data_IF_695779104610
#
_entry.id   IF_695779104610
#
_cell.length_a   1.000
_cell.length_b   1.000
_cell.length_c   1.000
_cell.angle_alpha   90.00
_cell.angle_beta   90.00
_cell.angle_gamma   90.00
#
_symmetry.space_group_name_H-M   'P 1'
#
loop_
_entity.id
_entity.type
_entity.pdbx_description
1 polymer ?
#
# COMPACT_ATOMS: atom_id res chain seq x y z
N UNK A 1 13.68 -32.76 17.20
CA UNK A 1 12.71 -32.06 18.15
C UNK A 1 12.56 -30.32 16.96
N UNK A 2 12.67 -30.49 15.99
CA UNK A 2 12.41 -29.23 15.33
C UNK A 2 10.96 -28.13 15.57
N UNK A 3 11.38 -27.16 16.43
CA UNK A 3 9.76 -26.48 16.65
C UNK A 3 9.96 -26.11 15.44
N UNK A 4 8.49 -25.97 14.71
CA UNK A 4 7.79 -25.68 13.36
C UNK A 4 8.09 -23.53 13.53
N UNK A 5 8.99 -23.75 12.81
CA UNK A 5 10.22 -22.32 12.91
C UNK A 5 8.49 -21.99 11.80
N UNK A 6 8.10 -20.78 12.46
CA UNK A 6 7.07 -19.93 11.45
C UNK A 6 7.87 -19.12 10.33
N UNK A 7 7.03 -19.93 9.23
CA UNK A 7 7.45 -19.40 8.09
C UNK A 7 7.52 -17.91 7.88
N UNK A 8 6.96 -17.29 8.67
CA UNK A 8 7.40 -15.71 8.91
C UNK A 8 8.82 -15.49 9.22
N UNK A 9 9.40 -16.08 9.76
CA UNK A 9 10.77 -16.05 10.39
C UNK A 9 12.07 -15.96 9.01
N UNK A 10 11.53 -16.71 7.61
CA UNK A 10 12.36 -16.44 6.57
C UNK A 10 11.96 -15.46 5.72
N UNK A 11 11.35 -14.34 5.86
CA UNK A 11 11.10 -13.60 5.29
C UNK A 11 12.68 -12.36 5.01
N UNK A 12 12.45 -11.85 4.31
CA UNK A 12 13.45 -10.40 4.45
C UNK A 12 13.61 -9.74 5.02
N UNK A 13 12.70 -9.55 5.50
CA UNK A 13 12.11 -8.43 6.59
C UNK A 13 12.55 -8.70 7.88
N UNK A 14 12.15 -10.26 8.57
CA UNK A 14 12.38 -10.98 9.72
C UNK A 14 13.67 -11.08 9.86
N UNK A 15 14.09 -11.55 9.13
CA UNK A 15 15.50 -11.75 8.99
C UNK A 15 16.39 -10.23 9.19
N UNK A 16 16.02 -9.31 8.59
CA UNK A 16 16.95 -7.70 8.55
C UNK A 16 16.67 -7.57 10.27
N UNK A 17 15.19 -7.52 10.36
CA UNK A 17 14.82 -7.51 11.88
C UNK A 17 15.49 -8.23 12.87
N UNK A 18 15.77 -9.24 12.76
CA UNK A 18 16.91 -10.03 13.53
C UNK A 18 18.66 -9.83 13.50
N UNK A 19 18.74 -9.57 12.22
CA UNK A 19 20.07 -9.07 12.07
C UNK A 19 20.27 -7.42 12.70
N UNK A 20 19.14 -6.43 12.54
CA UNK A 20 19.07 -5.11 13.08
C UNK A 20 19.10 -5.10 14.81
N UNK A 21 18.74 -6.34 15.27
CA UNK A 21 18.67 -6.52 16.75
C UNK A 21 19.61 -6.83 17.71
N UNK A 22 20.44 -7.99 16.75
CA UNK A 22 21.53 -8.36 17.03
C UNK A 22 22.57 -7.07 16.80
N UNK A 23 22.73 -6.54 16.30
CA UNK A 23 23.69 -5.24 15.79
C UNK A 23 22.97 -4.41 16.94
N UNK A 24 21.89 -3.66 17.42
CA UNK A 24 21.79 -3.11 18.32
C UNK A 24 20.72 -3.24 19.22
N UNK A 25 20.65 -3.87 20.09
CA UNK A 25 19.61 -4.46 20.65
C UNK A 25 18.55 -3.07 21.02
N UNK A 26 17.82 -3.17 21.09
CA UNK A 26 16.12 -2.40 21.75
C UNK A 26 16.17 -1.31 21.11
N UNK A 27 17.44 -1.20 19.82
CA UNK A 27 16.94 0.21 19.40
C UNK A 27 16.28 0.26 18.07
N UNK A 28 16.26 -0.64 17.18
CA UNK A 28 15.57 -1.38 15.85
C UNK A 28 14.11 -1.60 16.25
N UNK A 29 13.08 -1.28 15.62
CA UNK A 29 11.82 -1.65 15.56
C UNK A 29 11.39 -1.72 13.45
N UNK A 30 11.04 -3.28 13.71
CA UNK A 30 10.88 -2.89 12.18
C UNK A 30 9.42 -3.66 12.11
N UNK A 31 8.40 -2.50 11.35
CA UNK A 31 7.03 -2.88 11.16
C UNK A 31 6.86 -3.48 9.56
N UNK A 32 6.52 -4.64 9.67
CA UNK A 32 6.39 -5.20 8.02
C UNK A 32 4.59 -4.68 7.68
N UNK A 33 5.31 -4.14 6.69
CA UNK A 33 3.65 -3.67 6.36
C UNK A 33 3.46 -4.25 4.49
N UNK A 34 4.02 -5.10 4.56
CA UNK A 34 3.62 -5.28 2.63
C UNK A 34 2.84 -6.95 2.67
N UNK A 35 2.14 -6.49 1.53
CA UNK A 35 0.92 -7.33 1.23
C UNK A 35 1.04 -7.89 -0.74
N UNK A 36 0.97 -9.46 -0.48
CA UNK A 36 1.15 -9.88 -1.40
C UNK A 36 0.26 -8.98 -2.71
N UNK A 37 0.79 -8.86 -3.90
CA UNK A 37 -0.10 -8.08 -4.97
C UNK A 37 -0.11 -6.59 -5.08
N UNK A 38 0.04 -6.02 -3.27
CA UNK A 38 0.06 -4.57 -3.40
C UNK A 38 0.89 -3.91 -4.42
N UNK A 39 0.56 -3.25 -5.19
CA UNK A 39 1.11 -1.74 -5.87
C UNK A 39 1.10 -0.74 -4.62
N UNK A 40 2.17 0.40 -5.42
CA UNK A 40 2.40 1.97 -4.74
C UNK A 40 0.33 2.16 -4.46
N UNK A 41 -0.19 2.46 -5.12
CA UNK A 41 -2.00 2.85 -5.15
C UNK A 41 -2.37 2.17 -4.28
N UNK A 42 -2.28 0.96 -3.64
CA UNK A 42 -2.69 0.27 -3.02
C UNK A 42 -1.70 0.42 -1.50
N UNK A 43 -0.70 0.50 -1.63
CA UNK A 43 -0.15 0.65 0.09
C UNK A 43 -0.44 1.92 -0.07
N UNK A 44 -0.14 2.97 -0.39
CA UNK A 44 -0.19 4.48 0.20
C UNK A 44 -1.12 4.92 1.06
N UNK A 45 -2.66 4.59 0.66
CA UNK A 45 -3.75 4.29 2.05
C UNK A 45 -3.48 4.03 2.90
N UNK A 46 -2.74 2.24 3.37
CA UNK A 46 -2.01 1.89 4.14
C UNK A 46 -1.25 2.48 5.12
N UNK A 47 -0.21 2.88 4.48
CA UNK A 47 1.17 4.14 5.52
C UNK A 47 0.34 5.34 5.71
N UNK A 48 -0.94 5.89 5.02
CA UNK A 48 -1.73 6.94 5.68
C UNK A 48 -2.08 6.40 6.80
N UNK A 49 -2.62 5.23 7.07
CA UNK A 49 -3.75 4.63 8.28
C UNK A 49 -2.65 4.47 9.51
N UNK A 50 -1.54 3.79 8.58
CA UNK A 50 -0.57 3.23 9.93
C UNK A 50 0.04 4.09 11.04
N UNK A 51 0.01 5.30 10.01
CA UNK A 51 0.83 6.41 10.46
C UNK A 51 -0.19 7.20 11.53
N UNK A 52 -1.33 7.51 11.35
CA UNK A 52 -2.28 7.82 11.84
C UNK A 52 -2.80 7.21 13.21
N UNK A 53 -2.51 5.75 13.63
CA UNK A 53 -2.65 5.37 14.86
C UNK A 53 -0.95 5.34 15.65
N UNK A 54 -0.50 5.70 14.82
CA UNK A 54 1.14 5.72 15.91
C UNK A 54 1.25 7.30 16.17
N UNK A 55 1.61 6.94 17.51
CA UNK A 55 2.31 8.54 18.16
C UNK A 55 3.50 8.78 17.51
N UNK A 56 4.48 8.41 16.57
CA UNK A 56 5.64 8.49 16.06
C UNK A 56 5.48 7.82 14.63
N UNK A 57 6.02 9.07 13.55
CA UNK A 57 6.54 8.64 12.29
C UNK A 57 7.49 7.34 12.11
N UNK A 58 7.72 6.66 11.50
CA UNK A 58 8.58 6.05 11.07
C UNK A 58 10.01 6.63 10.44
N UNK A 59 11.21 6.25 11.49
CA UNK A 59 12.44 7.01 11.28
C UNK A 59 12.84 6.54 9.77
N UNK A 60 12.64 5.50 9.19
CA UNK A 60 12.63 5.11 7.49
C UNK A 60 11.56 4.16 6.83
N UNK A 61 11.31 4.38 5.78
CA UNK A 61 10.21 3.75 5.15
C UNK A 61 10.90 2.95 3.72
N UNK A 62 11.02 1.49 3.87
CA UNK A 62 11.71 1.11 3.04
C UNK A 62 10.27 0.61 1.44
N UNK A 63 10.72 1.05 0.58
CA UNK A 63 10.16 0.70 -0.87
C UNK A 63 10.04 -0.61 -1.30
N UNK A 64 9.49 -2.04 -1.83
CA UNK A 64 10.14 -3.32 -2.40
C UNK A 64 8.57 -3.10 -3.02
N UNK A 65 8.96 -2.69 -4.81
CA UNK A 65 7.51 -2.98 -5.54
C UNK A 65 7.77 -3.41 -7.02
N UNK A 66 8.82 -3.80 -7.10
CA UNK A 66 9.34 -4.31 -7.97
C UNK A 66 9.06 -5.20 -8.96
N UNK A 67 8.10 -6.46 -8.06
CA UNK A 67 7.37 -7.42 -8.49
C UNK A 67 5.84 -7.21 -8.95
N UNK A 68 5.15 -6.02 -8.09
CA UNK A 68 4.16 -5.72 -8.24
C UNK A 68 3.94 -4.67 -9.57
N UNK A 69 4.84 -4.03 -9.61
CA UNK A 69 4.74 -3.29 -10.29
C UNK A 69 5.06 -1.80 -9.61
N UNK A 70 5.61 -0.64 -9.86
CA UNK A 70 5.80 0.39 -9.45
C UNK A 70 4.86 1.11 -9.63
N UNK A 71 3.58 0.64 -9.86
CA UNK A 71 2.22 1.21 -10.21
C UNK A 71 1.82 1.49 -11.52
N UNK A 72 3.46 0.80 -12.21
CA UNK A 72 2.96 0.47 -14.18
C UNK A 72 3.12 2.35 -14.65
N UNK A 73 3.56 3.48 -13.87
CA UNK A 73 4.20 4.69 -14.75
C UNK A 73 4.52 5.29 -13.15
N UNK A 74 6.16 6.00 -13.71
CA UNK A 74 6.58 6.56 -12.82
C UNK A 74 5.56 7.83 -11.67
N UNK A 75 4.76 8.41 -12.35
CA UNK A 75 3.84 9.35 -11.70
C UNK A 75 3.63 8.44 -10.01
N UNK A 76 3.36 7.20 -10.04
CA UNK A 76 2.64 7.06 -9.13
C UNK A 76 3.32 6.60 -7.92
N UNK A 77 5.08 6.37 -7.94
CA UNK A 77 6.14 6.45 -7.40
C UNK A 77 6.47 7.62 -6.89
N UNK A 78 6.25 8.83 -7.79
CA UNK A 78 6.68 10.02 -7.37
C UNK A 78 5.34 11.03 -6.54
N UNK A 79 4.02 9.79 -6.79
CA UNK A 79 3.09 10.54 -5.87
C UNK A 79 3.30 10.11 -4.51
N UNK A 80 3.95 8.86 -4.34
CA UNK A 80 3.96 8.49 -2.97
C UNK A 80 5.02 8.84 -2.52
N UNK A 81 6.01 9.09 -2.99
CA UNK A 81 7.26 10.00 -1.91
C UNK A 81 6.87 11.38 -2.02
N UNK A 82 5.94 12.63 -2.58
CA UNK A 82 5.67 13.63 -2.05
C UNK A 82 4.68 13.35 -0.89
N UNK A 83 3.67 12.23 -1.45
CA UNK A 83 2.43 12.45 -0.16
C UNK A 83 3.82 11.72 1.24
N UNK A 84 4.82 10.85 1.45
CA UNK A 84 5.61 10.26 2.86
C UNK A 84 6.02 11.78 3.05
N UNK A 85 6.74 12.76 2.05
CA UNK A 85 7.59 14.30 2.30
C UNK A 85 6.30 15.21 3.27
N UNK A 86 5.25 15.10 2.46
CA UNK A 86 4.37 15.85 2.71
C UNK A 86 3.76 15.89 4.16
N UNK A 87 3.69 14.05 4.43
CA UNK A 87 2.72 13.70 5.96
C UNK A 87 3.80 13.30 6.76
N UNK A 88 5.04 13.02 6.54
CA UNK A 88 6.30 12.97 6.98
C UNK A 88 7.49 13.14 6.59
N UNK A 89 7.90 14.34 6.80
CA UNK A 89 8.74 15.30 6.55
C UNK A 89 10.31 14.99 6.58
N UNK A 90 10.43 14.13 7.89
CA UNK A 90 11.50 14.19 8.66
C UNK A 90 12.12 11.87 8.41
N UNK A 91 10.77 11.67 7.52
CA UNK A 91 11.05 10.00 7.27
C UNK A 91 11.71 9.54 6.11
N UNK A 92 12.93 8.98 6.17
CA UNK A 92 13.52 8.74 4.96
C UNK A 92 13.24 7.48 4.42
N UNK A 93 12.97 7.46 3.38
CA UNK A 93 12.85 7.19 1.80
C UNK A 93 14.02 6.22 1.70
N UNK A 94 13.84 4.69 1.50
CA UNK A 94 14.79 3.34 0.57
C UNK A 94 14.06 3.20 -0.51
N UNK A 95 14.31 3.28 -1.45
CA UNK A 95 14.01 2.39 -2.36
C UNK A 95 14.82 1.45 -2.90
N UNK A 96 14.37 -0.07 -2.70
CA UNK A 96 14.79 -1.07 -3.42
C UNK A 96 14.08 -1.76 -4.89
N UNK A 97 15.00 -1.50 -5.84
CA UNK A 97 14.96 -2.27 -7.10
C UNK A 97 14.74 -3.55 -6.83
N UNK A 98 14.38 -4.32 -7.38
CA UNK A 98 14.10 -5.64 -8.01
C UNK A 98 13.39 -5.97 -9.56
N UNK A 99 14.11 -7.03 -10.12
CA UNK A 99 12.96 -7.20 -10.94
C UNK A 99 12.32 -8.76 -11.16
N UNK A 100 11.34 -9.14 -11.85
CA UNK A 100 11.29 -10.42 -12.14
C UNK A 100 12.86 -11.39 -12.42
N UNK A 101 13.46 -12.26 -11.52
CA UNK A 101 14.28 -12.35 -11.56
C UNK A 101 14.29 -14.35 -12.11
N UNK A 102 13.68 -14.93 -12.91
CA UNK A 102 13.11 -15.73 -13.08
C UNK A 102 13.88 -15.85 -14.55
N UNK A 103 13.96 -14.63 -15.56
CA UNK A 103 14.35 -14.32 -16.71
C UNK A 103 15.71 -13.00 -15.62
N UNK A 104 16.89 -13.39 -16.13
CA UNK A 104 17.85 -12.63 -16.47
C UNK A 104 18.10 -10.84 -17.43
N UNK A 105 17.62 -11.34 -18.48
CA UNK A 105 17.46 -10.56 -19.38
C UNK A 105 16.32 -9.36 -19.01
N UNK A 106 16.73 -7.83 -18.74
CA UNK A 106 15.27 -7.09 -18.25
C UNK A 106 14.99 -7.25 -19.70
N UNK A 107 13.47 -6.78 -19.43
CA UNK A 107 12.25 -6.28 -20.50
C UNK A 107 12.94 -4.65 -20.56
N UNK A 108 12.38 -4.73 -21.53
CA UNK A 108 11.92 -2.97 -21.82
C UNK A 108 11.48 -2.07 -20.81
N UNK A 109 10.31 -2.71 -20.17
CA UNK A 109 9.68 -2.63 -18.56
C UNK A 109 10.84 -2.26 -17.54
N UNK A 110 11.14 -3.42 -17.52
CA UNK A 110 12.39 -3.22 -16.27
C UNK A 110 13.10 -2.10 -16.32
N UNK A 111 13.53 -1.90 -17.72
CA UNK A 111 14.56 -0.83 -17.80
C UNK A 111 14.16 0.20 -17.85
N UNK A 112 12.66 0.22 -18.01
CA UNK A 112 12.42 2.36 -18.13
C UNK A 112 11.74 2.30 -16.78
N UNK A 113 11.21 1.04 -16.25
CA UNK A 113 11.12 1.47 -14.23
C UNK A 113 12.52 1.53 -13.74
N UNK A 114 13.57 0.90 -13.60
CA UNK A 114 14.93 1.15 -12.71
C UNK A 114 15.02 3.22 -13.64
N UNK A 115 15.24 3.14 -14.84
CA UNK A 115 15.71 4.80 -14.89
C UNK A 115 14.54 5.80 -14.19
N UNK A 116 13.29 5.00 -14.41
CA UNK A 116 12.06 6.11 -13.85
C UNK A 116 12.79 6.16 -11.88
N UNK A 117 12.66 4.63 -11.38
CA UNK A 117 13.60 4.67 -9.73
C UNK A 117 14.83 5.75 -10.01
N UNK A 118 15.31 5.98 -10.76
CA UNK A 118 17.06 6.06 -10.66
C UNK A 118 16.90 7.79 -11.27
N UNK A 119 15.82 7.82 -11.60
CA UNK A 119 15.59 9.41 -11.87
C UNK A 119 14.85 10.11 -10.70
N UNK A 120 13.98 9.55 -9.88
CA UNK A 120 13.21 10.00 -8.97
C UNK A 120 14.26 9.68 -7.33
N UNK A 121 15.30 8.97 -7.39
CA UNK A 121 16.25 8.90 -6.65
C UNK A 121 16.91 9.80 -6.47
N UNK A 122 17.15 10.25 -7.89
CA UNK A 122 18.21 11.65 -7.83
C UNK A 122 18.00 12.70 -7.65
N UNK A 123 16.43 13.12 -8.02
CA UNK A 123 15.80 14.21 -8.16
C UNK A 123 15.58 14.33 -6.49
N UNK A 124 14.85 13.74 -5.98
CA UNK A 124 14.57 13.39 -4.11
C UNK A 124 16.12 13.55 -3.03
N UNK A 125 16.68 13.12 -3.79
CA UNK A 125 18.04 12.36 -3.14
C UNK A 125 17.34 11.41 -2.14
N UNK A 126 16.62 10.31 -2.61
CA UNK A 126 16.72 9.44 -1.78
C UNK A 126 17.55 8.18 -2.49
N UNK A 127 18.01 7.14 -1.72
CA UNK A 127 19.00 5.74 -1.91
C UNK A 127 18.33 4.98 -2.49
N UNK A 128 19.02 4.07 -3.68
CA UNK A 128 18.65 3.16 -3.91
C UNK A 128 19.37 2.38 -4.06
N UNK A 129 19.04 0.95 -3.50
CA UNK A 129 19.33 -0.20 -3.48
C UNK A 129 18.89 -1.16 -4.77
N UNK A 130 19.85 -1.60 -5.48
CA UNK A 130 19.59 -2.13 -6.63
C UNK A 130 20.30 -3.90 -6.61
N UNK A 131 18.97 -4.80 -6.16
CA UNK A 131 19.13 -5.99 -5.92
C UNK A 131 19.44 -6.89 -6.82
N UNK A 132 18.91 -6.53 -8.38
CA UNK A 132 19.49 -7.04 -9.62
C UNK A 132 20.97 -6.80 -9.79
N UNK A 133 21.74 -5.32 -9.66
CA UNK A 133 23.10 -5.47 -9.83
C UNK A 133 23.98 -5.98 -8.70
N UNK A 134 23.14 -6.26 -7.72
CA UNK A 134 24.51 -6.88 -6.47
C UNK A 134 24.29 -8.62 -6.74
N UNK A 135 23.00 -8.66 -7.74
CA UNK A 135 23.18 -10.27 -7.99
C UNK A 135 23.90 -10.50 -9.39
N UNK A 136 23.85 -9.50 -10.09
CA UNK A 136 24.88 -9.47 -11.47
C UNK A 136 26.38 -9.52 -11.00
N UNK A 137 26.73 -8.78 -9.88
CA UNK A 137 27.68 -8.81 -9.52
C UNK A 137 28.12 -10.20 -8.70
N UNK A 138 27.47 -10.76 -7.45
CA UNK A 138 27.36 -12.20 -7.18
C UNK A 138 28.02 -12.92 -8.11
N UNK A 139 27.32 -12.80 -9.63
CA UNK A 139 27.53 -13.84 -10.65
C UNK A 139 28.61 -13.74 -11.28
N UNK A 140 29.08 -12.77 -11.28
CA UNK A 140 30.48 -12.05 -11.77
C UNK A 140 31.43 -12.49 -11.03
N UNK A 141 31.94 -12.61 -9.44
CA UNK A 141 32.65 -12.75 -8.88
C UNK A 141 32.59 -15.25 -8.82
N UNK A 142 31.58 -15.57 -9.71
CA UNK A 142 31.73 -16.85 -9.80
C UNK A 142 30.59 -17.76 -8.97
N UNK A 143 29.91 -16.71 -8.67
CA UNK A 143 28.26 -17.42 -7.69
C UNK A 143 27.56 -17.60 -8.62
N UNK A 144 26.72 -18.77 -7.93
CA UNK A 144 25.97 -19.11 -8.98
C UNK A 144 24.72 -18.81 -8.85
N UNK A 145 23.76 -18.02 -9.73
CA UNK A 145 22.15 -17.79 -9.93
C UNK A 145 21.46 -18.45 -9.28
N UNK A 146 21.52 -19.66 -9.93
CA UNK A 146 20.32 -20.33 -10.17
C UNK A 146 20.41 -20.73 -8.37
N UNK A 147 21.55 -20.50 -7.60
CA UNK A 147 21.65 -21.41 -6.36
C UNK A 147 20.54 -20.14 -5.42
N UNK A 148 20.65 -18.83 -5.75
CA UNK A 148 19.85 -17.95 -5.04
C UNK A 148 18.74 -17.94 -5.57
N UNK A 149 18.37 -18.03 -6.88
CA UNK A 149 16.79 -17.71 -7.71
C UNK A 149 16.72 -18.80 -8.43
N UNK A 150 16.47 -20.54 -7.57
CA UNK A 150 16.04 -21.51 -8.71
C UNK A 150 14.71 -21.71 -9.34
N UNK A 151 14.70 -22.05 -10.22
CA UNK A 151 13.49 -22.19 -10.90
C UNK A 151 12.64 -22.83 -10.62
N UNK A 152 12.29 -22.69 -9.65
CA UNK A 152 11.27 -24.19 -8.61
C UNK A 152 10.43 -24.71 -9.28
N UNK A 153 9.14 -23.83 -10.04
CA UNK A 153 7.93 -23.57 -10.77
C UNK A 153 8.16 -22.63 -11.91
N UNK A 154 7.22 -22.97 -13.22
CA UNK A 154 7.46 -21.82 -14.35
C UNK A 154 6.23 -20.58 -13.60
N UNK A 155 5.57 -20.88 -12.39
CA UNK A 155 4.76 -19.66 -12.07
C UNK A 155 5.20 -19.28 -10.77
N UNK A 156 6.06 -19.39 -10.19
CA UNK A 156 6.44 -19.34 -8.78
C UNK A 156 7.74 -17.77 -9.26
N UNK A 157 7.00 -16.75 -8.85
CA UNK A 157 7.91 -15.49 -8.86
C UNK A 157 8.69 -15.25 -7.86
N UNK A 158 8.35 -16.20 -6.73
CA UNK A 158 8.99 -15.54 -5.21
C UNK A 158 9.84 -16.37 -4.99
N UNK A 159 10.60 -15.91 -4.39
CA UNK A 159 12.09 -15.89 -4.02
C UNK A 159 12.09 -17.06 -2.71
N UNK A 160 12.72 -18.00 -3.11
CA UNK A 160 12.93 -18.81 -1.98
C UNK A 160 13.78 -18.47 -0.80
N UNK A 161 14.16 -19.01 0.48
CA UNK A 161 14.69 -18.33 1.58
C UNK A 161 16.45 -17.89 1.62
N UNK A 162 16.93 -18.52 0.68
CA UNK A 162 18.47 -18.69 0.51
C UNK A 162 18.01 -16.33 -0.17
N UNK A 163 17.22 -16.17 -1.23
CA UNK A 163 17.55 -15.20 -1.55
C UNK A 163 17.07 -14.21 -0.46
N UNK A 164 16.17 -14.25 0.31
CA UNK A 164 15.71 -13.37 1.04
C UNK A 164 16.96 -13.09 2.35
N UNK A 165 17.63 -13.84 2.58
CA UNK A 165 19.32 -14.10 3.48
C UNK A 165 20.06 -13.21 2.83
N UNK A 166 20.19 -13.25 1.45
CA UNK A 166 21.34 -12.34 0.42
C UNK A 166 20.63 -11.48 0.54
N UNK A 167 19.51 -10.87 0.14
CA UNK A 167 18.70 -9.70 0.31
C UNK A 167 18.77 -9.31 1.66
N UNK A 168 18.71 -10.16 2.67
CA UNK A 168 18.66 -9.35 4.09
C UNK A 168 20.51 -8.76 4.71
N UNK A 169 21.08 -9.56 4.30
CA UNK A 169 22.85 -9.27 3.82
C UNK A 169 23.24 -8.08 3.13
N UNK A 170 22.15 -7.61 2.02
CA UNK A 170 23.25 -6.69 0.70
C UNK A 170 22.47 -5.68 1.88
N UNK A 171 21.17 -5.21 2.90
CA UNK A 171 20.40 -4.25 3.29
C UNK A 171 21.16 -4.22 4.71
N UNK A 172 21.49 -5.77 5.54
CA UNK A 172 22.54 -5.00 6.75
C UNK A 172 23.78 -4.47 6.34
N UNK A 173 24.27 -4.69 5.41
CA UNK A 173 25.39 -4.24 4.80
C UNK A 173 25.29 -2.81 5.06
N UNK A 174 24.67 -1.92 3.93
CA UNK A 174 24.32 -1.00 3.53
C UNK A 174 23.75 -0.24 5.14
N UNK A 175 23.43 -0.88 6.40
CA UNK A 175 22.79 -0.17 6.67
C UNK A 175 24.19 0.27 8.01
N UNK A 176 24.84 -0.55 7.73
CA UNK A 176 25.96 -0.69 8.87
C UNK A 176 27.00 -0.05 8.13
N UNK A 177 27.64 0.63 7.16
CA UNK A 177 27.95 1.43 6.41
C UNK A 177 27.56 2.65 6.41
N UNK A 178 25.93 2.97 6.61
CA UNK A 178 25.34 4.31 6.92
C UNK A 178 25.62 4.60 8.60
N UNK A 179 25.59 3.34 9.48
CA UNK A 179 25.59 3.35 10.29
C UNK A 179 27.19 4.07 11.05
N UNK A 180 27.89 3.66 10.38
CA UNK A 180 29.69 3.82 10.63
C UNK A 180 30.11 4.90 10.42
N UNK A 181 29.30 5.47 9.44
CA UNK A 181 29.88 6.58 9.10
C UNK A 181 29.26 8.18 9.31
N UNK A 182 28.59 7.74 10.26
CA UNK A 182 27.30 8.97 11.31
C UNK A 182 28.16 9.36 12.54
N UNK A 183 28.91 9.98 12.31
CA UNK A 183 29.64 11.04 14.33
C UNK A 183 28.42 12.35 14.34
N UNK A 184 27.62 12.31 13.52
CA UNK A 184 26.98 13.53 13.45
C UNK A 184 25.37 13.15 14.11
N UNK A 185 25.38 13.55 15.22
CA UNK A 185 23.90 13.29 15.98
C UNK A 185 23.11 14.46 15.62
N UNK A 186 22.37 14.62 14.00
CA UNK A 186 21.29 14.83 13.91
C UNK A 186 20.04 14.41 14.85
N UNK A 187 19.36 14.99 16.00
CA UNK A 187 18.50 14.41 16.50
C UNK A 187 17.27 15.16 15.58
N UNK A 188 16.65 15.05 14.95
CA UNK A 188 15.18 15.45 13.52
C UNK A 188 14.60 14.18 14.49
N UNK A 189 13.66 14.33 15.13
CA UNK A 189 12.66 13.56 16.30
C UNK A 189 11.39 13.39 15.04
N UNK A 190 11.31 12.37 14.41
CA UNK A 190 10.22 12.33 13.41
C UNK A 190 8.73 12.92 13.69
N UNK A 191 8.31 13.81 12.93
CA UNK A 191 7.39 15.24 13.21
C UNK A 191 6.25 14.73 12.37
N UNK A 192 4.97 13.87 12.98
CA UNK A 192 3.91 13.99 11.97
C UNK A 192 3.01 14.94 11.46
N UNK A 193 2.87 15.84 10.69
CA UNK A 193 2.20 16.58 10.15
C UNK A 193 0.57 16.84 10.42
N UNK A 194 0.12 17.67 10.97
CA UNK A 194 -1.26 17.99 11.12
C UNK A 194 -1.81 19.10 10.32
N UNK A 195 -3.10 18.49 9.99
CA UNK A 195 -4.36 18.99 8.64
C UNK A 195 -4.00 20.20 8.69
N UNK A 196 -3.49 21.70 9.53
CA UNK A 196 -3.32 22.53 9.56
C UNK A 196 -1.77 23.22 9.18
N UNK A 197 -1.07 22.32 9.09
CA UNK A 197 0.52 22.73 8.71
C UNK A 197 0.81 22.59 7.42
N UNK A 198 -0.14 22.50 7.00
CA UNK A 198 -0.16 21.98 5.19
C UNK A 198 -0.46 23.53 4.35
N UNK A 199 0.83 24.50 4.69
CA UNK A 199 0.51 25.49 4.02
C UNK A 199 1.44 25.05 2.99
N UNK A 200 1.05 25.16 1.55
CA UNK A 200 1.47 24.65 0.40
C UNK A 200 2.50 25.41 0.00
N UNK A 201 3.08 26.81 0.93
CA UNK A 201 4.65 27.48 0.49
C UNK A 201 5.76 26.78 1.19
N UNK A 202 6.16 25.86 1.74
CA UNK A 202 7.24 25.23 1.78
C UNK A 202 7.87 24.39 0.33
N UNK A 203 8.64 25.55 0.21
CA UNK A 203 9.58 25.13 -0.95
C UNK A 203 9.93 23.92 -1.60
N UNK A 204 9.14 23.01 -2.49
CA UNK A 204 8.91 21.76 -2.88
C UNK A 204 9.85 21.69 -3.51
N UNK A 205 10.59 20.23 -3.64
CA UNK A 205 11.32 20.22 -4.96
C UNK A 205 10.44 20.02 -6.21
N UNK A 206 9.87 20.78 -7.19
CA UNK A 206 8.81 20.60 -8.15
C UNK A 206 9.04 19.34 -8.47
N UNK A 207 8.23 19.05 -9.09
CA UNK A 207 7.25 17.55 -9.26
C UNK A 207 8.31 16.84 -10.56
N UNK A 208 9.04 16.30 -10.66
CA UNK A 208 9.86 15.38 -11.94
C UNK A 208 8.90 15.11 -12.67
N UNK A 209 7.75 14.73 -12.55
CA UNK A 209 6.63 14.03 -13.43
C UNK A 209 5.80 14.97 -12.91
N UNK A 210 4.27 15.05 -14.07
CA UNK A 210 3.61 16.01 -14.35
C UNK A 210 2.12 15.35 -12.82
N UNK A 211 2.90 15.05 -11.59
CA UNK A 211 1.70 14.73 -10.80
C UNK A 211 1.24 15.69 -9.87
N UNK A 212 -0.02 15.49 -9.54
CA UNK A 212 -0.81 16.38 -9.14
C UNK A 212 -1.41 16.10 -7.57
N UNK A 213 -0.81 17.23 -6.96
CA UNK A 213 -1.50 16.48 -5.49
C UNK A 213 -2.66 16.91 -4.90
N UNK A 214 -3.39 17.18 -5.81
CA UNK A 214 -4.73 17.48 -5.83
C UNK A 214 -5.77 16.35 -6.02
N UNK A 215 -4.77 14.76 -7.26
CA UNK A 215 -5.52 14.14 -8.05
C UNK A 215 -5.39 13.01 -7.39
N UNK A 216 -4.17 13.14 -5.93
CA UNK A 216 -3.68 11.73 -5.22
C UNK A 216 -5.37 11.20 -4.83
N UNK A 217 -5.36 9.83 -4.95
CA UNK A 217 -6.35 8.62 -4.33
C UNK A 217 -5.83 8.47 -3.29
N UNK A 218 -5.95 9.36 -2.21
CA UNK A 218 -5.75 8.75 -0.48
C UNK A 218 -6.00 10.14 0.12
N UNK A 219 -6.48 9.86 1.32
CA UNK A 219 -6.91 10.76 2.53
C UNK A 219 -6.00 10.86 3.44
N UNK A 220 -5.62 11.39 3.36
CA UNK A 220 -3.87 11.99 4.07
C UNK A 220 -4.49 12.39 5.45
N UNK A 221 -5.63 13.16 5.67
CA UNK A 221 -6.20 13.58 6.69
C UNK A 221 -7.59 12.70 7.01
N UNK A 222 -7.58 11.28 7.40
CA UNK A 222 -9.28 10.86 7.07
C UNK A 222 -9.99 11.40 8.04
N UNK A 223 -11.04 11.59 8.15
CA UNK A 223 -11.79 11.88 9.15
C UNK A 223 -12.75 10.52 9.54
N UNK A 224 -13.03 9.85 9.09
CA UNK A 224 -13.50 8.64 9.17
C UNK A 224 -12.79 7.38 8.46
N UNK A 225 -12.43 6.01 9.31
CA UNK A 225 -11.54 5.21 8.93
C UNK A 225 -12.14 3.80 9.86
N UNK A 226 -12.67 3.00 8.76
CA UNK A 226 -13.45 1.71 9.46
C UNK A 226 -11.99 1.10 8.54
N UNK A 227 -11.59 0.27 9.04
CA UNK A 227 -10.13 -1.07 8.66
C UNK A 227 -10.66 -2.16 9.30
N UNK A 228 -10.84 -3.37 8.52
CA UNK A 228 -10.84 -4.36 9.15
C UNK A 228 -9.85 -5.08 10.48
N UNK A 229 -8.61 -4.24 9.51
CA UNK A 229 -7.47 -5.06 11.18
C UNK A 229 -7.59 -4.31 12.23
N UNK A 230 -8.16 -2.86 12.52
CA UNK A 230 -8.33 -2.52 13.13
C UNK A 230 -9.79 -1.62 13.55
N UNK A 231 -10.75 -2.84 14.03
CA UNK A 231 -12.00 -1.84 13.69
C UNK A 231 -12.80 -1.12 15.20
N UNK A 232 -12.42 -0.08 14.64
CA UNK A 232 -12.85 1.13 15.44
C UNK A 232 -13.60 1.71 14.89
N UNK A 233 -15.08 1.49 15.96
CA UNK A 233 -16.42 1.70 15.09
C UNK A 233 -16.88 0.40 14.15
N UNK A 234 -17.66 -0.72 14.29
CA UNK A 234 -17.77 -1.26 13.68
C UNK A 234 -19.31 -1.03 12.77
N UNK A 235 -18.94 -1.47 11.14
CA UNK A 235 -20.36 -1.47 10.24
C UNK A 235 -21.76 -1.60 11.22
N UNK A 236 -22.54 -0.71 11.12
CA UNK A 236 -23.58 -1.33 10.91
C UNK A 236 -24.39 -2.37 10.21
N UNK A 237 -24.28 -3.81 10.72
CA UNK A 237 -24.83 -4.78 9.72
C UNK A 237 -26.48 -5.36 9.94
N UNK A 238 -27.26 -5.33 8.77
CA UNK A 238 -28.33 -5.55 8.94
C UNK A 238 -28.83 -6.62 10.20
N UNK A 239 -29.67 -6.54 10.47
CA UNK A 239 -30.60 -7.83 11.24
C UNK A 239 -30.33 -8.93 11.19
N UNK A 240 -30.73 -9.40 9.83
CA UNK A 240 -30.12 -11.08 9.18
C UNK A 240 -28.84 -11.36 9.57
N UNK A 241 -27.58 -10.70 9.86
CA UNK A 241 -26.45 -10.73 10.15
C UNK A 241 -25.51 -11.67 9.15
N UNK A 242 -25.95 -11.46 8.08
CA UNK A 242 -24.85 -12.39 6.95
C UNK A 242 -23.71 -11.69 6.61
N UNK A 243 -23.25 -10.69 6.89
CA UNK A 243 -21.86 -10.02 7.02
C UNK A 243 -21.41 -10.13 8.12
N UNK A 244 -19.90 -10.57 8.02
CA UNK A 244 -18.84 -11.18 9.34
C UNK A 244 -17.86 -10.37 9.32
N UNK A 245 -17.60 -10.10 10.30
CA UNK A 245 -15.83 -9.14 10.52
C UNK A 245 -15.44 -10.66 10.66
N UNK A 246 -14.27 -11.27 9.62
CA UNK A 246 -13.59 -12.62 10.18
C UNK A 246 -12.40 -12.44 8.98
N UNK A 247 -11.55 -13.53 9.33
CA UNK A 247 -10.15 -13.50 8.80
C UNK A 247 -10.34 -15.02 8.25
N UNK A 248 -10.82 -14.96 6.87
CA UNK A 248 -10.93 -16.46 5.82
C UNK A 248 -9.39 -17.01 5.07
N UNK A 249 -8.47 -15.91 5.58
CA UNK A 249 -7.44 -15.94 4.98
C UNK A 249 -6.17 -15.16 5.91
N UNK A 250 -5.17 -15.86 6.34
CA UNK A 250 -4.22 -15.86 7.42
C UNK A 250 -3.88 -14.06 6.86
N UNK A 251 -3.59 -13.13 7.89
CA UNK A 251 -3.37 -12.09 8.22
C UNK A 251 -3.81 -11.41 7.46
N UNK A 252 -4.95 -11.57 6.68
CA UNK A 252 -6.19 -10.48 5.69
C UNK A 252 -7.46 -10.80 6.52
N UNK A 253 -7.96 -9.95 7.78
CA UNK A 253 -9.25 -10.11 8.09
C UNK A 253 -10.17 -8.83 6.86
N UNK A 254 -11.62 -9.21 7.01
CA UNK A 254 -12.78 -8.43 6.32
C UNK A 254 -14.10 -8.42 6.67
N UNK A 255 -14.75 -7.76 6.23
CA UNK A 255 -16.35 -7.77 6.29
C UNK A 255 -16.44 -8.51 5.22
N UNK A 256 -17.00 -9.91 5.35
CA UNK A 256 -17.04 -10.66 4.73
C UNK A 256 -18.60 -11.36 4.53
N UNK A 257 -19.26 -11.42 3.25
CA UNK A 257 -20.94 -12.27 2.89
C UNK A 257 -20.07 -13.75 2.23
N UNK A 258 -21.15 -14.55 2.08
CA UNK A 258 -21.08 -15.46 1.11
C UNK A 258 -22.13 -15.91 0.45
N UNK A 259 -23.41 -15.17 0.33
CA UNK A 259 -24.37 -15.53 0.21
C UNK A 259 -25.21 -14.19 -0.59
N UNK A 260 -25.36 -13.94 -2.02
CA UNK A 260 -26.70 -12.87 -2.52
C UNK A 260 -27.35 -12.35 -1.80
N UNK A 261 -27.62 -11.64 -0.86
CA UNK A 261 -29.38 -11.56 -0.29
C UNK A 261 -29.60 -9.44 -0.61
N UNK A 262 -30.39 -9.01 0.21
CA UNK A 262 -31.17 -7.94 0.66
C UNK A 262 -30.00 -7.05 1.41
N UNK A 263 -29.31 -7.84 2.27
CA UNK A 263 -28.53 -7.13 3.79
C UNK A 263 -27.43 -6.45 3.38
N UNK A 264 -27.75 -5.17 3.48
CA UNK A 264 -26.35 -4.09 3.75
C UNK A 264 -25.44 -4.60 4.58
N UNK A 265 -24.05 -4.61 4.07
CA UNK A 265 -22.83 -3.81 5.17
C UNK A 265 -22.68 -1.87 5.21
N UNK A 266 -23.28 -1.68 6.17
CA UNK A 266 -23.50 0.36 6.10
C UNK A 266 -22.30 0.75 7.08
N UNK A 267 -21.26 1.56 6.01
CA UNK A 267 -20.04 2.56 6.92
C UNK A 267 -20.80 4.20 7.56
N UNK A 268 -20.94 4.47 8.62
CA UNK A 268 -21.27 6.11 8.71
C UNK A 268 -19.81 6.13 8.73
N UNK A 269 -20.10 7.27 7.59
CA UNK A 269 -19.19 8.33 7.42
C UNK A 269 -18.74 9.98 7.29
N UNK A 270 -17.61 10.65 7.93
CA UNK A 270 -17.76 11.84 7.30
C UNK A 270 -16.85 12.30 6.64
N UNK A 271 -17.69 13.53 6.16
CA UNK A 271 -16.79 14.10 4.35
C UNK A 271 -16.42 15.78 5.07
N UNK A 272 -15.37 16.27 4.16
CA UNK A 272 -14.96 17.42 4.65
C UNK A 272 -15.66 18.02 3.76
N UNK A 273 -15.17 19.82 3.60
CA UNK A 273 -15.96 20.20 1.98
C UNK A 273 -15.54 19.36 0.71
N UNK A 274 -13.91 19.00 0.67
CA UNK A 274 -13.79 17.97 -1.25
C UNK A 274 -13.57 16.86 -0.38
N UNK A 275 -15.08 16.09 -0.30
CA UNK A 275 -15.06 15.18 -0.09
C UNK A 275 -14.84 13.83 -0.74
N UNK A 276 -14.51 13.16 -0.25
CA UNK A 276 -13.76 11.78 -0.61
C UNK A 276 -13.83 10.49 0.02
N UNK A 277 -14.05 9.23 -0.97
CA UNK A 277 -13.59 8.09 -0.18
C UNK A 277 -12.86 7.07 -1.03
N UNK A 278 -12.43 6.43 0.08
CA UNK A 278 -11.11 5.40 -0.56
C UNK A 278 -11.93 4.13 -0.14
N UNK A 279 -12.21 2.94 -1.06
CA UNK A 279 -12.53 1.74 -0.92
C UNK A 279 -11.44 0.66 -1.12
N UNK A 280 -11.16 -0.06 -0.65
CA UNK A 280 -10.34 -1.45 -0.50
C UNK A 280 -11.15 -2.43 -0.36
N UNK A 281 -11.28 -3.34 -1.43
CA UNK A 281 -11.75 -4.96 -1.38
C UNK A 281 -11.23 -5.58 -2.12
N UNK A 282 -11.59 -6.67 -1.69
CA UNK A 282 -10.65 -7.96 -1.88
C UNK A 282 -10.84 -8.27 -3.83
N UNK A 283 -10.00 -8.31 -4.61
CA UNK A 283 -10.28 -9.20 -5.71
C UNK A 283 -10.07 -10.61 -5.84
N UNK A 284 -9.13 -11.54 -5.31
CA UNK A 284 -8.36 -12.74 -5.73
C UNK A 284 -8.56 -13.82 -5.20
N UNK A 285 -9.80 -14.05 -5.29
CA UNK A 285 -10.09 -15.99 -4.98
C UNK A 285 -10.64 -16.59 -5.71
N UNK A 286 -11.00 -17.77 -6.27
CA UNK A 286 -11.83 -18.61 -6.72
C UNK A 286 -13.15 -18.17 -5.78
N UNK A 287 -14.10 -18.01 -7.11
CA UNK A 287 -15.51 -17.57 -6.17
C UNK A 287 -15.57 -15.91 -5.48
N UNK A 288 -15.75 -15.12 -6.11
CA UNK A 288 -15.86 -13.58 -5.95
C UNK A 288 -16.42 -13.17 -6.74
N UNK A 289 -17.92 -12.66 -6.22
CA UNK A 289 -18.69 -11.96 -6.46
C UNK A 289 -18.78 -10.32 -7.08
N UNK A 290 -19.58 -9.69 -7.39
CA UNK A 290 -20.25 -8.24 -7.55
C UNK A 290 -20.72 -7.87 -6.50
N UNK A 291 -20.39 -6.83 -5.74
CA UNK A 291 -21.23 -5.70 -4.68
C UNK A 291 -21.80 -4.33 -5.38
N UNK A 292 -23.28 -4.29 -5.01
CA UNK A 292 -23.45 -2.77 -5.32
C UNK A 292 -23.03 -2.17 -4.42
N UNK A 293 -22.21 -1.22 -4.45
CA UNK A 293 -21.95 0.13 -3.75
C UNK A 293 -22.61 1.47 -3.84
N UNK A 294 -23.31 1.53 -2.18
CA UNK A 294 -24.49 2.72 -2.34
C UNK A 294 -23.38 4.05 -1.85
N UNK A 295 -23.66 5.12 -1.70
CA UNK A 295 -22.96 6.13 -1.38
C UNK A 295 -24.07 7.33 -0.84
N UNK A 296 -24.16 7.63 0.31
CA UNK A 296 -25.51 8.10 0.72
C UNK A 296 -24.27 9.66 1.27
N UNK A 297 -25.48 11.14 0.73
CA UNK A 297 -24.35 12.33 0.95
C UNK A 297 -25.02 13.39 0.26
N UNK A 298 -24.66 14.47 0.40
CA UNK A 298 -25.34 15.81 -0.73
C UNK A 298 -24.60 15.26 -2.10
N UNK A 299 -23.50 15.01 -1.64
CA UNK A 299 -22.54 14.87 -3.13
C UNK A 299 -22.57 14.10 -4.66
N UNK A 300 -22.74 14.94 -5.47
CA UNK A 300 -22.45 14.30 -7.25
C UNK A 300 -21.00 12.94 -7.17
N UNK A 301 -20.97 11.84 -6.63
CA UNK A 301 -20.04 11.34 -6.95
C UNK A 301 -19.26 11.10 -7.97
N UNK A 302 -18.08 10.93 -8.37
CA UNK A 302 -17.09 10.91 -9.38
C UNK A 302 -16.29 9.89 -9.04
N UNK A 303 -16.25 8.69 -9.94
CA UNK A 303 -15.16 7.50 -10.14
C UNK A 303 -13.98 7.99 -11.31
N UNK A 304 -12.66 8.17 -11.80
CA UNK A 304 -12.33 8.26 -12.71
C UNK A 304 -12.82 9.08 -13.36
N UNK A 305 -13.43 10.29 -12.75
CA UNK A 305 -14.03 11.57 -13.91
C UNK A 305 -15.03 11.20 -14.32
N UNK A 306 -16.14 10.26 -13.79
CA UNK A 306 -17.13 9.75 -14.64
C UNK A 306 -18.36 9.97 -13.19
N UNK A 307 -19.13 10.35 -13.78
CA UNK A 307 -20.27 10.42 -12.34
C UNK A 307 -20.83 9.42 -12.25
N UNK A 308 -20.87 8.95 -10.80
CA UNK A 308 -21.38 7.39 -10.55
C UNK A 308 -23.30 7.15 -11.41
N UNK A 309 -23.74 5.63 -11.47
CA UNK A 309 -24.52 5.48 -11.91
C UNK A 309 -25.80 5.54 -11.00
N UNK A 310 -27.47 5.82 -10.80
CA UNK A 310 -27.89 5.48 -10.10
C UNK A 310 -29.05 6.20 -9.92
N UNK A 311 -30.05 6.34 -9.74
CA UNK A 311 -31.24 8.09 -9.14
C UNK A 311 -29.96 8.54 -8.32
N UNK A 312 -29.44 10.07 -8.64
CA UNK A 312 -28.54 10.67 -8.04
C UNK A 312 -26.99 10.29 -8.01
N UNK A 313 -27.08 9.42 -9.00
CA UNK A 313 -25.53 9.15 -8.82
C UNK A 313 -24.88 8.97 -7.78
N UNK A 314 -25.08 7.59 -6.97
CA UNK A 314 -24.54 7.02 -6.18
C UNK A 314 -24.46 6.00 -5.39
N UNK A 315 -24.31 4.87 -6.57
CA UNK A 315 -24.11 3.57 -7.24
C UNK A 315 -23.15 3.30 -8.52
N UNK A 316 -22.72 1.80 -7.58
CA UNK A 316 -21.88 1.54 -8.38
C UNK A 316 -21.83 0.11 -8.42
N UNK A 317 -20.96 -0.78 -9.36
CA UNK A 317 -20.93 -2.23 -9.31
C UNK A 317 -19.08 -2.01 -8.87
N UNK A 318 -18.61 -2.86 -8.03
CA UNK A 318 -17.84 -3.44 -7.65
C UNK A 318 -17.49 -4.80 -7.89
N UNK A 319 -17.23 -5.14 -9.24
CA UNK A 319 -16.90 -6.53 -9.90
C UNK A 319 -15.37 -6.92 -9.24
N UNK A 320 -15.01 -7.89 -9.04
CA UNK A 320 -13.80 -8.57 -8.59
C UNK A 320 -13.25 -9.13 -9.73
N UNK A 321 -14.04 -8.86 -10.69
CA UNK A 321 -13.32 -10.03 -12.01
C UNK A 321 -12.01 -9.67 -12.61
N UNK A 322 -10.80 -10.74 -12.98
CA UNK A 322 -9.65 -10.82 -12.79
C UNK A 322 -8.97 -10.17 -14.17
N UNK A 323 -9.51 -9.23 -14.91
CA UNK A 323 -9.29 -8.71 -16.03
C UNK A 323 -7.22 -8.46 -16.25
N UNK A 324 -6.65 -9.42 -16.28
CA UNK A 324 -5.13 -9.37 -16.19
C UNK A 324 -4.27 -8.30 -14.99
N UNK A 325 -4.88 -8.08 -13.93
CA UNK A 325 -3.91 -7.86 -12.89
C UNK A 325 -3.40 -8.68 -11.73
N UNK A 326 -2.30 -8.30 -11.09
CA UNK A 326 -1.88 -9.47 -9.97
C UNK A 326 -1.92 -8.11 -8.65
N UNK A 327 -2.94 -7.99 -8.70
CA UNK A 327 -3.41 -7.38 -7.14
C UNK A 327 -4.77 -8.15 -6.71
N UNK A 328 -4.01 -8.79 -5.24
CA UNK A 328 -5.03 -9.20 -4.62
C UNK A 328 -6.27 -8.01 -4.33
N UNK A 329 -6.19 -7.03 -4.04
CA UNK A 329 -6.98 -5.67 -3.45
C UNK A 329 -7.31 -5.02 -4.26
N UNK A 330 -8.59 -4.52 -4.78
CA UNK A 330 -8.90 -3.39 -5.28
C UNK A 330 -9.03 -2.12 -4.41
N UNK A 331 -8.27 -0.80 -4.97
CA UNK A 331 -8.97 0.47 -4.37
C UNK A 331 -9.80 0.88 -5.24
N UNK A 332 -10.66 1.45 -4.86
CA UNK A 332 -11.32 2.44 -5.82
C UNK A 332 -12.13 3.73 -4.85
N UNK A 333 -11.36 4.83 -5.79
CA UNK A 333 -11.30 6.28 -5.11
C UNK A 333 -12.84 7.09 -5.49
N UNK A 334 -13.21 7.49 -4.79
CA UNK A 334 -14.61 8.14 -4.70
C UNK A 334 -14.61 9.69 -4.75
N UNK A 335 -14.91 10.59 -5.52
CA UNK A 335 -14.35 12.24 -5.14
C UNK A 335 -15.76 12.86 -5.43
N UNK A 336 -16.35 13.85 -4.39
CA UNK A 336 -17.51 14.48 -4.36
C UNK A 336 -17.08 15.91 -5.47
N UNK A 337 -18.45 15.93 -5.94
CA UNK A 337 -17.90 17.35 -6.84
C UNK A 337 -18.86 18.26 -6.21
N UNK A 338 -17.90 19.55 -5.82
CA UNK A 338 -18.34 20.32 -4.77
C UNK A 338 -19.40 21.20 -4.92
N UNK A 339 -20.38 21.59 -3.95
CA UNK A 339 -21.71 21.64 -4.23
C UNK A 339 -21.28 23.46 -3.34
N UNK A 340 -21.80 24.19 -4.10
CA UNK A 340 -21.45 25.91 -3.77
C UNK A 340 -21.68 25.66 -1.97
N UNK A 341 -22.56 25.12 -1.49
CA UNK A 341 -22.76 25.32 -0.41
C UNK A 341 -22.60 23.68 0.45
N UNK A 342 -21.58 22.95 0.12
CA UNK A 342 -21.04 21.68 0.66
C UNK A 342 -20.46 22.23 1.93
N UNK A 343 -20.98 21.44 2.94
CA UNK A 343 -20.49 21.36 4.80
C UNK A 343 -20.03 20.63 4.74
N UNK A 344 -19.18 20.09 6.07
CA UNK A 344 -19.05 19.09 6.32
C UNK A 344 -20.33 18.32 6.50
N UNK A 345 -20.29 17.02 6.13
CA UNK A 345 -21.68 16.37 6.10
C UNK A 345 -21.45 14.46 7.06
N UNK A 346 -22.37 14.32 7.39
CA UNK A 346 -22.00 12.64 7.29
C UNK A 346 -22.69 11.84 6.76
N UNK A 347 -22.21 11.04 6.01
CA UNK A 347 -23.01 9.92 5.87
C UNK A 347 -23.00 8.61 5.39
N UNK A 348 -23.45 7.54 4.59
CA UNK A 348 -22.73 6.43 4.56
C UNK A 348 -22.38 5.77 3.30
N UNK A 349 -21.33 4.61 3.02
CA UNK A 349 -20.74 3.85 2.03
C UNK A 349 -21.96 2.40 2.89
N UNK A 350 -22.40 1.78 1.92
CA UNK A 350 -23.41 0.53 1.73
C UNK A 350 -22.98 -0.39 0.96
N UNK A 351 -22.65 -1.69 1.06
CA UNK A 351 -22.43 -2.51 0.38
C UNK A 351 -23.17 -3.64 0.56
N UNK A 352 -23.81 -4.06 -0.80
CA UNK A 352 -24.70 -5.47 -1.02
C UNK A 352 -23.99 -6.23 -2.20
N UNK A 353 -24.13 -7.89 -1.57
CA UNK A 353 -23.45 -8.87 -2.63
C UNK A 353 -24.86 -9.06 -3.59
N UNK A 354 -24.23 -8.35 -4.62
CA UNK A 354 -25.41 -7.99 -6.33
C UNK A 354 -25.07 -9.99 -6.50
N UNK A 355 -24.75 -9.74 -7.25
CA UNK A 355 -23.79 -11.43 -7.90
C UNK A 355 -23.03 -12.43 -7.67
N UNK A 356 -22.92 -13.33 -7.56
CA UNK A 356 -21.61 -14.48 -7.18
C UNK A 356 -21.57 -15.05 -5.72
N UNK A 357 -20.64 -15.74 -5.36
CA UNK A 357 -20.81 -16.86 -3.89
C UNK A 357 -19.56 -15.59 -2.77
N UNK A 358 -19.39 -14.81 -3.16
CA UNK A 358 -18.10 -13.87 -1.86
C UNK A 358 -18.01 -12.55 -2.28
N UNK A 359 -18.28 -11.54 -1.37
CA UNK A 359 -17.73 -10.71 -1.60
C UNK A 359 -16.70 -9.89 0.27
N UNK A 360 -15.29 -9.05 -0.28
CA UNK A 360 -15.08 -8.70 1.35
C UNK A 360 -14.39 -7.22 1.40
N UNK A 361 -15.05 -6.77 1.50
CA UNK A 361 -14.79 -5.44 2.27
C UNK A 361 -13.37 -5.56 3.18
N UNK A 362 -12.42 -4.24 2.81
CA UNK A 362 -11.33 -4.10 3.64
C UNK A 362 -11.15 -3.16 4.60
N UNK A 363 -11.29 -2.52 4.02
CA UNK A 363 -11.33 -0.84 4.30
C UNK A 363 -12.41 -0.31 3.73
N UNK A 364 -12.75 1.27 4.60
CA UNK A 364 -13.69 2.07 3.89
C UNK A 364 -13.02 3.38 4.76
N UNK A 365 -12.43 4.51 4.21
CA UNK A 365 -11.86 5.82 4.30
C UNK A 365 -12.65 6.79 3.84
N UNK A 366 -12.91 7.96 4.63
CA UNK A 366 -13.57 9.38 4.12
C UNK A 366 -12.49 10.24 4.16
N UNK A 367 -12.42 11.41 3.78
CA UNK A 367 -11.92 12.69 3.85
C UNK A 367 -12.79 13.44 3.36
#
# INVERSE_FOLDING_TARGET
MMRSGRWVDCSWGAQLQSALEQLRPGRVRLEHRARRGCNLPCALPEVVLAQRGSFRAPDLIILDFGQNGWGGSPENLEEFIRVCHLFMPQTLLLIIWNKDMTNLDPSKGDIKNLQSCRALSGHYGIPLLNFQAAMEEYTRQGGNWSQLWPRVLPEEHHPPWRTHAYFTDMLAYWFNRQLGSSESSLQLAPVLRQPDDLNVDQAWIPPLYNVKLEKIQVCLFPLTSHVAREPNGSPTRSPEGRWQLYEDRRDKPGWITMEPSSDKLRFEVNFSRKARVVIQYLRSYANIGTAEVEIEGSWLWQHDGKNLQGGKGRSFRAAAEWGHRISVTQTVMLIGASLPNASWETGAVSFRLADGPKFKVISVISC
#
